data_IF_477295514354
#
_entry.id   IF_477295514354
#
_cell.length_a   1.000
_cell.length_b   1.000
_cell.length_c   1.000
_cell.angle_alpha   90.00
_cell.angle_beta   90.00
_cell.angle_gamma   90.00
#
_symmetry.space_group_name_H-M   'P 1'
#
loop_
_entity.id
_entity.type
_entity.pdbx_description
1 polymer ?
#
# COMPACT_ATOMS: atom_id res chain seq x y z
N UNK A 1 -21.75 18.79 6.49
CA UNK A 1 -21.90 17.86 6.97
C UNK A 1 -23.18 17.43 7.01
N UNK A 2 -23.85 16.41 6.40
CA UNK A 2 -25.33 15.70 5.89
C UNK A 2 -25.62 15.92 4.93
N UNK A 3 -24.54 15.84 3.80
CA UNK A 3 -24.91 15.68 2.79
C UNK A 3 -25.16 13.94 2.54
N UNK A 4 -26.04 13.13 1.66
CA UNK A 4 -26.34 11.72 1.74
C UNK A 4 -25.90 11.21 0.26
N UNK A 5 -25.34 10.10 -0.10
CA UNK A 5 -24.71 9.60 -1.26
C UNK A 5 -25.89 8.36 -1.37
N UNK A 6 -27.06 8.43 -1.46
CA UNK A 6 -28.21 7.37 -1.50
C UNK A 6 -27.83 6.58 -3.10
N UNK A 7 -28.07 7.51 -3.59
CA UNK A 7 -28.33 7.09 -5.45
C UNK A 7 -26.54 6.70 -5.87
N UNK A 8 -26.79 6.08 -6.88
CA UNK A 8 -25.85 5.49 -7.96
C UNK A 8 -25.34 7.36 -8.40
N UNK A 9 -26.34 8.10 -9.03
CA UNK A 9 -26.10 9.46 -9.32
C UNK A 9 -25.38 10.40 -8.70
N UNK A 10 -25.76 10.40 -7.30
CA UNK A 10 -24.81 11.36 -6.34
C UNK A 10 -23.22 10.88 -5.98
N UNK A 11 -23.04 9.61 -6.34
CA UNK A 11 -21.94 8.91 -6.12
C UNK A 11 -20.68 9.15 -7.91
N UNK A 12 -21.58 9.24 -8.93
CA UNK A 12 -21.53 9.27 -9.84
C UNK A 12 -20.62 10.87 -10.01
N UNK A 13 -21.70 11.60 -9.73
CA UNK A 13 -21.15 13.40 -9.52
C UNK A 13 -19.98 13.61 -8.74
N UNK A 14 -19.28 12.72 -7.90
CA UNK A 14 -18.28 13.13 -6.46
C UNK A 14 -17.24 13.44 -8.11
N UNK A 15 -15.97 14.31 -8.09
CA UNK A 15 -14.77 14.23 -8.67
C UNK A 15 -14.25 13.23 -8.58
N UNK A 16 -14.00 12.37 -7.60
CA UNK A 16 -13.03 11.52 -7.75
C UNK A 16 -14.35 10.18 -6.90
N UNK A 17 -14.08 9.12 -7.67
CA UNK A 17 -14.68 8.17 -7.42
C UNK A 17 -14.21 7.00 -6.72
N UNK A 18 -12.58 7.27 -6.03
CA UNK A 18 -11.87 6.73 -5.26
C UNK A 18 -10.67 7.61 -4.52
N UNK A 19 -10.72 7.06 -3.26
CA UNK A 19 -9.34 7.95 -2.54
C UNK A 19 -8.71 6.84 -2.38
N UNK A 20 -7.57 6.68 -2.62
CA UNK A 20 -5.96 6.06 -1.96
C UNK A 20 -5.38 6.48 -1.23
N UNK A 21 -4.86 5.86 0.13
CA UNK A 21 -4.63 6.10 1.56
C UNK A 21 -3.39 5.68 1.17
N UNK A 22 -2.53 6.40 1.08
CA UNK A 22 -0.76 5.89 1.16
C UNK A 22 -0.07 6.70 2.09
N UNK A 23 -0.22 5.23 2.86
CA UNK A 23 0.91 5.63 4.69
C UNK A 23 1.77 4.86 4.51
N UNK A 24 2.52 4.99 5.50
CA UNK A 24 3.90 3.84 5.79
C UNK A 24 2.89 2.53 6.27
N UNK A 25 3.85 1.44 6.14
CA UNK A 25 3.60 0.45 6.79
C UNK A 25 3.64 -0.06 8.33
N UNK A 26 3.85 1.01 8.69
CA UNK A 26 3.93 1.25 10.80
C UNK A 26 2.81 1.40 11.30
N UNK A 27 3.02 0.72 12.44
CA UNK A 27 1.81 1.51 13.47
C UNK A 27 1.14 2.55 13.20
N UNK A 28 1.51 3.45 13.22
CA UNK A 28 1.88 4.74 12.61
C UNK A 28 0.66 5.36 11.57
N UNK A 29 1.13 4.81 10.76
CA UNK A 29 0.50 4.91 9.46
C UNK A 29 -0.86 4.03 9.09
N UNK A 30 -1.10 2.70 9.89
CA UNK A 30 -2.24 2.23 10.83
C UNK A 30 -3.34 2.77 11.47
N UNK A 31 -2.83 3.75 12.14
CA UNK A 31 -3.48 4.81 12.77
C UNK A 31 -3.90 5.88 12.04
N UNK A 32 -3.24 6.34 11.62
CA UNK A 32 -3.53 7.23 10.29
C UNK A 32 -4.92 7.05 8.98
N UNK A 33 -4.55 5.50 8.84
CA UNK A 33 -5.47 4.45 8.15
C UNK A 33 -6.85 5.18 8.09
N UNK A 34 -7.08 4.20 9.76
CA UNK A 34 -8.29 4.37 10.68
C UNK A 34 -8.55 5.47 10.65
N UNK A 35 -8.15 6.28 11.08
CA UNK A 35 -8.71 7.49 11.43
C UNK A 35 -9.22 8.44 9.88
N UNK A 36 -8.99 8.28 8.95
CA UNK A 36 -9.10 8.32 7.86
C UNK A 36 -10.30 7.58 7.26
N UNK A 37 -10.45 6.61 7.66
CA UNK A 37 -11.62 5.18 7.12
C UNK A 37 -12.75 5.88 8.53
N UNK A 38 -12.32 6.38 9.75
CA UNK A 38 -13.29 6.59 10.59
C UNK A 38 -13.86 8.03 10.31
N UNK A 39 -13.20 8.65 9.62
CA UNK A 39 -13.65 10.20 9.56
C UNK A 39 -14.58 10.01 8.39
N UNK A 40 -14.79 9.25 7.22
CA UNK A 40 -15.64 9.00 6.18
C UNK A 40 -16.91 8.49 6.63
N UNK A 41 -16.52 7.19 7.45
CA UNK A 41 -17.48 6.56 8.22
C UNK A 41 -18.59 7.20 9.10
N UNK A 42 -17.60 7.54 9.94
CA UNK A 42 -18.91 8.94 10.77
C UNK A 42 -19.37 9.93 10.06
N UNK A 43 -18.46 10.78 9.03
CA UNK A 43 -19.37 11.86 8.09
C UNK A 43 -20.30 11.68 6.87
N UNK A 44 -20.01 10.45 6.23
CA UNK A 44 -20.74 9.70 5.06
C UNK A 44 -20.86 8.42 4.94
N UNK A 45 -21.83 8.01 5.98
CA UNK A 45 -21.72 6.23 6.20
C UNK A 45 -22.85 5.75 4.53
N UNK A 46 -23.45 6.72 4.52
CA UNK A 46 -24.53 6.15 2.85
C UNK A 46 -23.17 6.45 1.73
N UNK A 47 -22.22 6.87 1.39
CA UNK A 47 -21.34 6.64 0.52
C UNK A 47 -20.43 5.47 0.69
N UNK A 48 -20.34 5.18 1.79
CA UNK A 48 -19.60 3.96 2.15
C UNK A 48 -20.19 2.63 1.96
N UNK A 49 -21.33 3.02 1.84
CA UNK A 49 -22.97 1.45 1.47
C UNK A 49 -22.56 1.70 -0.09
N UNK A 50 -23.37 3.17 -0.56
CA UNK A 50 -23.17 3.08 -2.10
C UNK A 50 -21.79 2.23 -2.97
N UNK A 51 -20.48 2.58 -2.27
CA UNK A 51 -19.47 2.58 -2.73
C UNK A 51 -18.31 1.36 -1.61
N UNK A 52 -18.34 0.25 -1.05
CA UNK A 52 -17.99 -0.04 -0.33
C UNK A 52 -16.07 0.30 -0.44
N UNK A 53 -15.96 0.58 -1.99
CA UNK A 53 -14.40 0.37 -2.48
C UNK A 53 -13.76 1.83 -2.68
N UNK A 54 -14.60 2.58 -2.13
CA UNK A 54 -14.36 4.36 -2.07
C UNK A 54 -12.97 4.66 -1.43
N UNK A 55 -12.57 3.74 -0.31
CA UNK A 55 -11.18 4.28 0.40
C UNK A 55 -10.66 3.34 0.30
N UNK A 56 -9.49 3.28 -0.43
CA UNK A 56 -8.78 2.14 -0.34
C UNK A 56 -7.25 2.45 0.56
N UNK A 57 -6.69 1.66 0.71
CA UNK A 57 -5.36 1.60 1.65
C UNK A 57 -4.22 0.88 0.59
N UNK A 58 -3.06 1.29 0.06
CA UNK A 58 -2.40 1.07 -0.76
C UNK A 58 -1.19 0.67 -0.11
N UNK A 59 -0.90 -0.62 0.27
CA UNK A 59 0.53 -0.96 0.86
C UNK A 59 1.67 -1.16 0.02
N UNK A 60 2.70 -0.83 0.81
CA UNK A 60 3.95 -0.89 0.26
C UNK A 60 4.92 -1.49 0.84
N UNK A 61 5.63 -2.56 0.01
CA UNK A 61 6.50 -3.63 0.52
C UNK A 61 7.55 -2.99 1.24
N UNK A 62 8.08 -3.07 2.40
CA UNK A 62 9.03 -3.17 3.36
C UNK A 62 9.85 -3.34 3.27
N UNK A 63 10.28 -4.32 2.59
CA UNK A 63 11.20 -5.64 1.59
C UNK A 63 12.11 -5.92 0.41
N UNK A 64 12.26 -5.25 -0.04
CA UNK A 64 12.97 -6.06 -1.46
C UNK A 64 13.87 -6.87 -1.58
N UNK A 65 13.99 -7.63 -2.24
CA UNK A 65 15.11 -8.51 -2.34
C UNK A 65 15.81 -8.17 -3.62
N UNK A 66 17.05 -8.63 -4.23
CA UNK A 66 17.22 -8.40 -5.34
C UNK A 66 18.28 -9.26 -5.52
N UNK A 67 18.62 -9.14 -7.52
CA UNK A 67 20.33 -9.97 -7.41
C UNK A 67 21.45 -9.55 -7.47
N UNK A 68 22.40 -9.38 -7.00
CA UNK A 68 23.89 -8.67 -6.90
C UNK A 68 24.33 -8.82 -8.47
N UNK A 69 23.89 -9.77 -9.41
CA UNK A 69 24.17 -9.60 -10.35
C UNK A 69 23.97 -8.09 -11.46
N UNK A 70 22.19 -7.61 -10.94
CA UNK A 70 22.16 -6.41 -11.79
C UNK A 70 20.92 -5.32 -10.63
N UNK A 71 21.23 -4.30 -10.44
CA UNK A 71 20.21 -3.77 -10.06
C UNK A 71 18.70 -3.85 -10.02
N UNK A 72 18.28 -4.18 -11.41
CA UNK A 72 16.72 -4.52 -12.00
C UNK A 72 16.44 -5.38 -12.13
N UNK A 73 17.08 -6.71 -11.06
CA UNK A 73 16.55 -8.09 -11.12
C UNK A 73 15.87 -8.37 -10.05
N UNK A 74 14.81 -7.69 -9.50
CA UNK A 74 13.89 -7.54 -8.56
C UNK A 74 13.32 -9.21 -8.46
N UNK A 75 13.39 -9.98 -7.20
CA UNK A 75 13.38 -11.55 -7.04
C UNK A 75 12.26 -11.54 -6.15
N UNK A 76 11.77 -10.83 -5.45
CA UNK A 76 10.30 -10.72 -4.30
C UNK A 76 10.54 -9.37 -3.47
N UNK A 77 9.33 -9.48 -3.10
CA UNK A 77 8.77 -8.17 -2.63
C UNK A 77 8.04 -9.32 -0.85
N UNK A 78 8.27 -8.17 0.09
CA UNK A 78 7.36 -8.03 1.37
C UNK A 78 7.25 -7.25 2.04
N UNK A 79 6.01 -7.61 2.56
CA UNK A 79 4.79 -6.39 3.27
C UNK A 79 5.13 -6.11 4.70
N UNK A 80 5.49 -7.67 5.18
CA UNK A 80 5.84 -8.19 6.51
C UNK A 80 7.01 -7.92 6.89
N UNK A 81 7.32 -8.10 7.98
CA UNK A 81 8.72 -8.72 8.68
C UNK A 81 8.61 -10.10 9.12
N UNK A 82 7.64 -10.70 9.39
CA UNK A 82 7.23 -11.99 9.45
C UNK A 82 7.47 -12.58 8.04
N UNK A 83 6.86 -12.23 6.80
CA UNK A 83 6.97 -12.81 5.68
C UNK A 83 8.29 -13.15 5.10
N UNK A 84 9.32 -11.87 5.22
CA UNK A 84 10.65 -11.69 4.87
C UNK A 84 11.90 -12.71 5.57
N UNK A 85 11.77 -13.00 7.38
CA UNK A 85 11.95 -13.98 8.24
C UNK A 85 12.01 -15.41 7.47
N UNK A 86 10.27 -15.85 7.50
CA UNK A 86 10.03 -17.30 6.43
C UNK A 86 10.81 -17.47 6.04
N UNK A 87 10.73 -16.47 4.51
CA UNK A 87 11.68 -16.52 3.44
C UNK A 87 13.07 -16.97 3.54
N UNK A 88 13.91 -15.73 4.63
CA UNK A 88 14.89 -15.99 5.01
C UNK A 88 15.60 -17.68 5.46
N UNK A 89 14.63 -18.18 6.12
CA UNK A 89 14.83 -19.63 6.83
C UNK A 89 14.48 -21.07 5.65
N UNK A 90 14.08 -20.59 4.54
CA UNK A 90 13.92 -21.68 3.49
C UNK A 90 14.86 -21.05 2.31
N UNK A 91 15.99 -19.95 2.55
CA UNK A 91 17.18 -19.82 1.63
C UNK A 91 18.15 -20.56 2.06
N UNK A 92 19.50 -21.09 1.13
CA UNK A 92 20.69 -21.81 1.68
C UNK A 92 21.60 -20.52 2.34
N UNK A 93 22.27 -20.61 3.22
CA UNK A 93 22.95 -20.53 4.37
C UNK A 93 23.57 -18.96 3.81
N UNK A 94 24.21 -19.08 2.71
CA UNK A 94 25.18 -18.44 1.64
C UNK A 94 24.76 -17.15 1.21
N UNK A 95 22.76 -17.14 1.55
CA UNK A 95 22.09 -16.14 0.32
C UNK A 95 22.49 -14.98 0.29
N UNK A 96 22.91 -14.50 1.27
CA UNK A 96 23.54 -13.24 1.60
C UNK A 96 24.23 -12.47 0.51
N UNK A 97 25.27 -13.36 -0.09
CA UNK A 97 26.48 -13.36 -0.87
C UNK A 97 25.87 -13.09 -2.45
N UNK A 98 24.79 -13.29 -2.46
CA UNK A 98 24.49 -13.43 -3.99
C UNK A 98 22.71 -12.54 -4.18
N UNK A 99 22.68 -12.23 -2.96
CA UNK A 99 21.27 -11.47 -2.96
C UNK A 99 21.51 -10.02 -2.50
N UNK A 100 20.99 -8.99 -2.60
CA UNK A 100 21.16 -7.85 -1.91
C UNK A 100 19.50 -7.47 -1.57
N UNK A 101 19.76 -6.98 -0.26
CA UNK A 101 18.52 -6.81 0.69
C UNK A 101 18.06 -5.37 0.56
N UNK A 102 16.84 -4.74 0.16
CA UNK A 102 16.71 -2.89 0.92
C UNK A 102 15.59 -3.26 1.41
N UNK A 103 15.60 -2.47 2.78
CA UNK A 103 14.66 -2.03 3.59
C UNK A 103 13.98 -0.83 2.96
N UNK A 104 12.95 -0.36 3.64
CA UNK A 104 11.77 0.43 2.82
C UNK A 104 11.35 0.75 4.21
N UNK A 105 11.83 2.31 4.92
CA UNK A 105 11.67 2.65 6.35
C UNK A 105 10.09 3.49 6.66
N UNK A 106 10.13 4.12 5.30
CA UNK A 106 8.52 4.49 4.76
C UNK A 106 8.62 5.47 3.34
N UNK A 107 7.76 5.69 3.17
CA UNK A 107 7.49 6.20 1.68
C UNK A 107 8.04 7.02 0.93
N UNK A 108 9.21 8.25 1.76
CA UNK A 108 10.40 8.64 1.06
C UNK A 108 11.67 7.68 0.36
N UNK A 109 12.05 6.42 0.87
CA UNK A 109 12.81 5.37 0.54
C UNK A 109 12.54 5.21 -0.82
N UNK A 110 11.35 5.17 -1.14
CA UNK A 110 11.25 5.05 -2.47
C UNK A 110 11.56 5.51 -3.78
N UNK A 111 11.90 5.14 -4.72
CA UNK A 111 12.07 5.99 -5.80
C UNK A 111 11.38 6.54 -7.09
N UNK A 112 11.28 7.53 -7.66
CA UNK A 112 9.93 7.86 -8.78
C UNK A 112 9.36 7.12 -9.25
N UNK A 113 10.43 6.03 -10.07
CA UNK A 113 9.96 4.64 -10.75
C UNK A 113 9.32 3.73 -9.83
N UNK A 114 9.64 3.61 -8.70
CA UNK A 114 8.99 2.66 -8.10
C UNK A 114 7.68 3.35 -7.81
N UNK A 115 7.40 4.43 -7.45
CA UNK A 115 6.16 4.93 -7.48
C UNK A 115 5.22 4.81 -8.66
N UNK A 116 5.74 5.26 -9.87
CA UNK A 116 4.94 5.46 -11.30
C UNK A 116 4.48 3.17 -10.61
N UNK A 117 5.31 2.54 -10.91
CA UNK A 117 5.20 1.17 -10.69
C UNK A 117 3.87 0.91 -9.97
N UNK A 118 4.47 1.71 -8.69
CA UNK A 118 2.57 1.55 -7.64
C UNK A 118 1.83 1.80 -8.19
N UNK A 119 2.00 2.89 -8.72
CA UNK A 119 0.42 3.47 -8.95
C UNK A 119 -0.11 2.68 -10.56
N UNK A 120 0.93 2.07 -11.15
CA UNK A 120 0.26 0.99 -12.61
C UNK A 120 -0.39 0.14 -12.22
N UNK A 121 -0.25 -0.59 -11.26
CA UNK A 121 -0.77 -1.56 -10.53
C UNK A 121 -1.64 -1.34 -9.39
N UNK A 122 -2.28 -0.45 -10.03
CA UNK A 122 -3.89 0.14 -8.83
C UNK A 122 -4.62 -0.04 -9.65
N UNK A 123 -5.28 -1.33 -10.39
CA UNK A 123 -5.88 -1.60 -11.33
C UNK A 123 -6.67 -2.95 -10.84
#
# INVERSE_FOLDING_TARGET
WGATYDTPEDVAALRYQRIVVFSDQDMDGHHIAGLVINFFHASWPSLLRAQPDFIQRFATPIVKVFSRSGQRDLLEEFFTQAEFKTWQLQQPQDWHRRLRVKYYKGLGTSTRDEAIKYFADLD
#
